data_IF_557470290917
#
_entry.id   IF_557470290917
#
_cell.length_a   1.000
_cell.length_b   1.000
_cell.length_c   1.000
_cell.angle_alpha   90.00
_cell.angle_beta   90.00
_cell.angle_gamma   90.00
#
_symmetry.space_group_name_H-M   'P 1'
#
loop_
_entity.id
_entity.type
_entity.pdbx_description
1 polymer ?
#
# COMPACT_ATOMS: atom_id res chain seq x y z
N UNK A 1 -4.22 -41.74 -10.82
CA UNK A 1 -2.87 -41.72 -10.15
C UNK A 1 -2.20 -40.59 -10.72
N UNK A 2 -1.82 -40.64 -11.81
CA UNK A 2 -0.99 -39.27 -12.41
C UNK A 2 -2.03 -38.13 -12.22
N UNK A 3 -3.60 -38.38 -12.52
CA UNK A 3 -3.80 -37.20 -12.06
C UNK A 3 -3.80 -36.61 -11.00
N UNK A 4 -4.08 -37.39 -10.00
CA UNK A 4 -4.09 -37.20 -8.25
C UNK A 4 -2.95 -36.27 -8.30
N UNK A 5 -1.49 -36.72 -8.90
CA UNK A 5 -0.65 -35.81 -7.80
C UNK A 5 -0.28 -34.41 -8.87
N UNK A 6 -0.94 -34.24 -10.60
CA UNK A 6 -1.08 -33.24 -11.39
C UNK A 6 -2.12 -32.17 -10.31
N UNK A 7 -3.15 -32.82 -9.99
CA UNK A 7 -3.83 -31.69 -9.34
C UNK A 7 -3.37 -30.84 -8.09
N UNK A 8 -2.76 -31.97 -6.91
CA UNK A 8 -1.68 -31.53 -5.95
C UNK A 8 -0.72 -30.89 -6.36
N UNK A 9 -0.28 -30.86 -7.23
CA UNK A 9 0.89 -30.11 -7.66
C UNK A 9 0.35 -28.76 -8.24
N UNK A 10 -0.83 -28.33 -8.72
CA UNK A 10 -1.36 -27.32 -9.13
C UNK A 10 -1.65 -26.63 -7.99
N UNK A 11 -2.10 -27.67 -7.00
CA UNK A 11 -2.83 -26.96 -6.08
C UNK A 11 -2.07 -26.29 -5.04
N UNK A 12 -0.66 -26.94 -4.87
CA UNK A 12 0.85 -26.69 -4.20
C UNK A 12 1.03 -25.33 -5.02
N UNK A 13 0.92 -25.01 -6.16
CA UNK A 13 1.47 -23.64 -6.95
C UNK A 13 0.65 -22.54 -6.33
N UNK A 14 -0.75 -22.26 -6.75
CA UNK A 14 -2.10 -22.19 -6.40
C UNK A 14 -1.55 -21.25 -5.25
N UNK A 15 -1.12 -22.31 -4.24
CA UNK A 15 -1.17 -21.78 -2.69
C UNK A 15 -0.24 -21.13 -2.18
N UNK A 16 0.63 -21.37 -3.03
CA UNK A 16 2.52 -20.80 -3.43
C UNK A 16 2.08 -19.42 -3.85
N UNK A 17 1.17 -18.92 -5.02
CA UNK A 17 1.02 -17.75 -5.02
C UNK A 17 -0.29 -16.49 -4.78
N UNK A 18 -0.95 -17.55 -4.04
CA UNK A 18 -1.64 -16.59 -3.22
C UNK A 18 -0.81 -16.51 -1.75
N UNK A 19 -0.04 -16.99 -1.39
CA UNK A 19 0.86 -16.73 -0.40
C UNK A 19 1.75 -14.82 -0.60
N UNK A 20 2.63 -15.52 -1.85
CA UNK A 20 3.31 -14.64 -2.33
C UNK A 20 2.32 -13.16 -2.88
N UNK A 21 1.06 -13.31 -3.22
CA UNK A 21 0.46 -11.91 -3.54
C UNK A 21 0.26 -11.33 -2.15
N UNK A 22 -0.27 -12.15 -1.23
CA UNK A 22 -0.41 -11.50 0.29
C UNK A 22 0.89 -10.72 1.13
N UNK A 23 1.95 -11.72 0.51
CA UNK A 23 2.96 -10.97 1.15
C UNK A 23 3.37 -9.03 0.10
N UNK A 24 3.23 -9.70 -1.19
CA UNK A 24 3.89 -8.37 -1.99
C UNK A 24 2.38 -7.22 -1.28
N UNK A 25 1.31 -7.79 -0.90
CA UNK A 25 0.40 -6.78 -0.87
C UNK A 25 1.18 -5.92 0.67
N UNK A 26 1.02 -6.72 1.89
CA UNK A 26 1.93 -6.43 3.16
C UNK A 26 2.98 -5.51 2.77
N UNK A 27 3.70 -6.00 1.91
CA UNK A 27 5.35 -5.17 1.65
C UNK A 27 4.96 -3.92 0.88
N UNK A 28 3.89 -3.92 0.37
CA UNK A 28 3.84 -2.51 -0.25
C UNK A 28 2.83 -1.36 1.06
N UNK A 29 2.23 -2.33 1.84
CA UNK A 29 1.46 -1.39 2.77
C UNK A 29 2.76 -0.24 4.11
N UNK A 30 3.72 -1.44 4.06
CA UNK A 30 4.81 -1.19 5.15
C UNK A 30 4.84 0.46 4.61
N UNK A 31 5.87 0.71 3.53
CA UNK A 31 6.68 2.14 3.43
C UNK A 31 5.32 2.91 3.26
N UNK A 32 3.54 3.26 3.24
CA UNK A 32 2.76 3.82 3.10
C UNK A 32 2.70 4.70 4.37
N UNK A 33 2.76 4.23 5.43
CA UNK A 33 2.91 4.72 6.73
C UNK A 33 3.94 5.77 6.83
N UNK A 34 5.10 5.36 7.11
CA UNK A 34 6.24 6.10 6.99
C UNK A 34 6.48 7.42 5.35
N UNK A 35 5.85 6.99 4.57
CA UNK A 35 6.05 8.10 4.00
C UNK A 35 4.94 9.15 4.52
N UNK A 36 3.86 8.59 4.69
CA UNK A 36 2.56 9.79 5.08
C UNK A 36 3.21 10.50 6.07
N UNK A 37 3.71 9.57 7.12
CA UNK A 37 4.16 10.37 8.09
C UNK A 37 5.21 11.55 8.20
N UNK A 38 6.13 11.03 7.37
CA UNK A 38 7.37 11.87 6.75
C UNK A 38 6.98 13.03 6.33
N UNK A 39 5.83 12.93 5.38
CA UNK A 39 5.23 14.19 4.33
C UNK A 39 4.34 15.24 5.84
N UNK A 40 3.80 14.72 6.32
CA UNK A 40 2.94 15.52 7.83
C UNK A 40 4.27 16.60 8.54
N UNK A 41 5.25 15.61 8.83
CA UNK A 41 6.02 15.98 9.93
C UNK A 41 7.22 17.04 9.17
N UNK A 42 7.26 17.02 7.66
CA UNK A 42 7.71 18.77 6.47
C UNK A 42 6.56 19.19 6.93
N UNK A 43 5.39 19.20 6.67
CA UNK A 43 4.09 19.98 6.92
C UNK A 43 4.59 20.67 8.26
N UNK A 44 4.34 19.90 9.02
CA UNK A 44 4.74 20.29 10.34
C UNK A 44 5.78 21.56 11.14
N UNK A 45 6.99 20.90 10.66
CA UNK A 45 8.45 21.26 10.85
C UNK A 45 8.32 22.77 10.18
N UNK A 46 7.69 22.94 9.18
CA UNK A 46 8.11 23.94 8.09
C UNK A 46 7.22 24.92 7.98
N UNK A 47 5.94 24.38 8.30
CA UNK A 47 4.22 25.45 7.56
C UNK A 47 4.27 26.85 8.38
N UNK A 48 5.02 27.10 9.86
CA UNK A 48 5.02 28.40 10.51
C UNK A 48 6.50 29.22 10.00
N UNK A 49 7.18 28.34 9.25
CA UNK A 49 8.43 29.22 9.13
C UNK A 49 8.61 29.38 7.39
N UNK A 50 7.49 29.40 6.27
CA UNK A 50 7.23 29.80 5.05
C UNK A 50 6.57 31.46 4.92
N UNK A 51 6.46 32.33 3.92
CA UNK A 51 5.91 33.21 3.49
C UNK A 51 4.15 32.26 3.16
N UNK A 52 3.21 32.67 3.01
CA UNK A 52 1.86 32.64 2.22
C UNK A 52 2.03 31.54 1.43
N UNK A 53 3.02 31.64 0.33
CA UNK A 53 2.92 31.57 -0.90
C UNK A 53 3.44 29.94 -0.88
N UNK A 54 4.63 29.58 0.18
CA UNK A 54 5.48 28.16 0.02
C UNK A 54 4.64 27.26 1.18
N UNK A 55 3.76 28.45 2.41
CA UNK A 55 2.95 27.31 2.78
C UNK A 55 1.91 26.76 2.17
N UNK A 56 1.34 27.51 1.14
CA UNK A 56 0.54 27.02 0.11
C UNK A 56 0.73 25.65 -1.10
N UNK A 57 1.89 25.88 -1.44
CA UNK A 57 2.76 25.35 -2.13
C UNK A 57 3.14 23.90 -1.02
N UNK A 58 3.74 23.83 -0.01
CA UNK A 58 3.89 22.86 1.11
C UNK A 58 2.33 22.16 1.34
N UNK A 59 1.39 22.82 1.20
CA UNK A 59 0.16 21.90 1.67
C UNK A 59 -0.13 21.71 0.41
N UNK A 60 -0.27 21.62 -0.88
CA UNK A 60 -0.61 21.17 -1.60
C UNK A 60 0.00 19.82 -1.99
N UNK A 61 1.46 19.96 -1.76
CA UNK A 61 1.89 18.75 -1.69
C UNK A 61 2.12 18.15 -1.17
N UNK A 62 1.80 18.00 0.54
CA UNK A 62 1.86 17.26 1.58
C UNK A 62 0.03 16.57 1.34
N UNK A 63 -0.80 17.61 0.62
CA UNK A 63 -2.45 16.85 0.65
C UNK A 63 -2.38 16.06 -0.75
N UNK A 64 -1.60 16.18 -1.89
CA UNK A 64 -1.60 15.45 -2.96
C UNK A 64 -0.59 13.89 -2.39
N UNK A 65 0.71 13.88 -1.70
CA UNK A 65 1.34 12.57 -0.96
C UNK A 65 0.23 11.78 -0.11
N UNK A 66 -0.27 12.28 0.81
CA UNK A 66 -1.29 11.42 1.68
C UNK A 66 -2.43 11.07 0.35
N UNK A 67 -2.96 12.04 -0.43
CA UNK A 67 -4.06 10.85 -1.27
C UNK A 67 -3.63 10.00 -1.89
N UNK A 68 -2.34 10.24 -2.46
CA UNK A 68 -1.77 8.60 -2.91
C UNK A 68 -1.32 7.72 -2.31
N UNK A 69 -1.14 8.08 -1.04
CA UNK A 69 -0.86 6.67 -0.20
C UNK A 69 -2.08 6.31 0.43
N UNK A 70 -3.32 6.89 0.39
CA UNK A 70 -4.22 6.55 0.86
C UNK A 70 -5.18 5.56 -0.63
N UNK A 71 -4.88 6.20 -1.50
CA UNK A 71 -5.55 5.65 -2.97
C UNK A 71 -4.62 4.23 -2.71
N UNK A 72 -3.59 4.27 -2.30
CA UNK A 72 -2.51 3.09 -2.41
C UNK A 72 -2.73 2.11 -1.59
N UNK A 73 -2.94 2.45 -0.21
CA UNK A 73 -3.63 1.78 0.87
C UNK A 73 -4.97 1.17 0.40
N UNK A 74 -5.97 1.72 -0.35
CA UNK A 74 -7.03 1.18 -0.87
C UNK A 74 -7.14 0.08 -2.36
N UNK A 75 -6.01 -0.18 -2.51
CA UNK A 75 -5.91 -0.65 -3.58
C UNK A 75 -5.13 -2.20 -3.18
N UNK A 76 -4.00 -1.87 -1.93
CA UNK A 76 -3.86 -2.92 -1.61
C UNK A 76 -4.80 -3.67 -0.20
N UNK A 77 -5.98 -3.18 -0.29
CA UNK A 77 -7.24 -3.59 1.02
C UNK A 77 -7.76 -4.35 0.08
N UNK A 78 -8.05 -4.72 -1.03
CA UNK A 78 -8.88 -5.51 -1.81
C UNK A 78 -8.18 -6.86 -1.91
N UNK A 79 -7.10 -7.27 -1.11
CA UNK A 79 -6.35 -8.80 -1.17
C UNK A 79 -7.49 -9.96 -0.27
N UNK A 80 -8.55 -9.67 -0.68
CA UNK A 80 -9.40 -10.64 -0.81
C UNK A 80 -10.03 -11.58 -1.39
N UNK A 81 -9.57 -12.52 -2.36
CA UNK A 81 -9.94 -13.26 -2.91
C UNK A 81 -11.01 -14.74 -2.18
N UNK A 82 -11.34 -14.29 -1.19
CA UNK A 82 -12.36 -15.62 -0.10
C UNK A 82 -13.43 -14.90 0.84
N UNK A 83 -13.69 -13.67 0.27
CA UNK A 83 -14.94 -13.45 1.41
C UNK A 83 -16.18 -14.08 0.62
N UNK A 84 -16.41 -14.86 -0.49
CA UNK A 84 -17.20 -15.68 -0.87
C UNK A 84 -16.99 -16.94 -0.73
N UNK A 85 -16.70 -17.61 0.29
CA UNK A 85 -16.94 -19.49 0.33
C UNK A 85 -16.76 -19.60 1.55
#
# INVERSE_FOLDING_TARGET
>A
MIDDITMMIQAQRDAAWSEVARRLAHEIKNPLTPIQLSAERIKHKLGAKLNKDDTDVLNKAVATIVNQVDAMKGLSGDSSPWKLK
#
